data_IF_920138461359
#
_entry.id   IF_920138461359
#
_cell.length_a   1.000
_cell.length_b   1.000
_cell.length_c   1.000
_cell.angle_alpha   90.00
_cell.angle_beta   90.00
_cell.angle_gamma   90.00
#
_symmetry.space_group_name_H-M   'P 1'
#
loop_
_entity.id
_entity.type
_entity.pdbx_description
1 polymer ?
#
# COMPACT_ATOMS: atom_id res chain seq x y z
N UNK A 1 9.97 -11.10 9.03
CA UNK A 1 10.23 -10.64 6.88
C UNK A 1 8.86 -10.71 6.60
N UNK A 2 8.57 -9.89 5.68
CA UNK A 2 7.27 -10.28 4.65
C UNK A 2 7.56 -11.16 3.67
N UNK A 3 6.54 -11.64 2.54
CA UNK A 3 6.91 -12.66 2.14
C UNK A 3 5.68 -11.82 0.47
N UNK A 4 6.03 -11.94 -0.06
CA UNK A 4 5.27 -11.74 -1.96
C UNK A 4 4.31 -12.61 -2.31
N UNK A 5 3.16 -12.83 -2.42
CA UNK A 5 2.12 -13.66 -2.91
C UNK A 5 2.60 -13.08 -4.46
N UNK A 6 2.73 -14.02 -5.73
CA UNK A 6 2.76 -13.68 -7.23
C UNK A 6 1.20 -14.36 -7.44
N UNK A 7 1.15 -13.92 -8.55
CA UNK A 7 -0.38 -14.23 -9.06
C UNK A 7 -0.29 -15.79 -9.53
N UNK A 8 0.65 -16.10 -10.02
CA UNK A 8 0.64 -17.36 -10.70
C UNK A 8 0.98 -18.80 -9.67
N UNK A 9 1.15 -17.88 -7.97
CA UNK A 9 1.42 -18.61 -6.93
C UNK A 9 -0.16 -18.67 -6.40
N UNK A 10 -1.15 -17.82 -6.02
CA UNK A 10 -2.02 -17.85 -5.63
C UNK A 10 -3.02 -19.12 -5.40
N UNK A 11 -3.02 -19.72 -7.00
CA UNK A 11 -4.22 -21.01 -6.76
C UNK A 11 -3.55 -22.19 -6.06
N UNK A 12 -2.21 -22.30 -6.35
CA UNK A 12 -1.64 -23.36 -5.79
C UNK A 12 -1.24 -23.05 -4.04
N UNK A 13 -1.37 -22.33 -3.78
CA UNK A 13 -1.28 -21.68 -1.95
C UNK A 13 -2.39 -22.15 -1.75
N UNK A 14 -3.61 -21.71 -2.08
CA UNK A 14 -4.91 -21.84 -1.49
C UNK A 14 -5.20 -22.95 -1.69
N UNK A 15 -4.57 -24.13 -2.58
CA UNK A 15 -5.05 -25.36 -2.54
C UNK A 15 -4.57 -26.47 -1.36
N UNK A 16 -2.92 -26.03 -1.18
CA UNK A 16 -2.14 -26.39 0.32
C UNK A 16 -2.99 -25.59 1.43
N UNK A 17 -3.23 -24.25 1.75
CA UNK A 17 -3.97 -23.70 2.75
C UNK A 17 -5.21 -24.77 3.61
N UNK A 18 -5.99 -25.27 1.98
CA UNK A 18 -7.19 -25.87 2.41
C UNK A 18 -7.18 -27.47 3.26
N UNK A 19 -5.83 -27.77 2.66
CA UNK A 19 -5.64 -29.47 3.03
C UNK A 19 -4.71 -29.28 4.35
N UNK A 20 -4.38 -27.95 4.80
CA UNK A 20 -3.64 -27.70 6.58
C UNK A 20 -2.09 -28.78 5.89
N UNK A 21 -1.83 -28.49 4.62
CA UNK A 21 -0.21 -29.43 4.58
C UNK A 21 0.73 -28.10 3.52
N UNK A 22 0.40 -26.74 4.24
CA UNK A 22 1.06 -25.76 4.16
C UNK A 22 1.75 -25.56 4.99
N UNK A 23 3.36 -24.90 4.48
CA UNK A 23 4.64 -24.01 5.26
C UNK A 23 4.66 -22.86 5.02
N UNK A 24 5.32 -22.08 5.62
CA UNK A 24 5.31 -21.17 5.17
C UNK A 24 6.10 -20.56 4.30
N UNK A 25 7.23 -22.03 3.77
CA UNK A 25 8.15 -21.79 2.03
C UNK A 25 7.06 -22.18 1.14
N UNK A 26 6.17 -22.18 1.45
CA UNK A 26 4.90 -22.08 0.12
C UNK A 26 4.57 -21.48 -0.40
N UNK A 27 4.17 -20.24 0.59
CA UNK A 27 4.42 -18.87 -0.28
C UNK A 27 4.63 -18.17 -1.19
N UNK A 28 6.40 -18.73 -1.61
CA UNK A 28 7.19 -18.37 -2.41
C UNK A 28 8.14 -17.82 -1.96
N UNK A 29 8.96 -17.04 -2.48
CA UNK A 29 10.26 -15.90 -1.88
C UNK A 29 9.85 -15.39 -0.66
N UNK A 30 11.01 -15.21 0.47
CA UNK A 30 10.92 -14.17 1.19
C UNK A 30 11.03 -12.62 0.40
N UNK A 31 10.18 -11.91 1.06
CA UNK A 31 10.53 -10.64 0.31
C UNK A 31 12.03 -10.24 -0.05
N UNK A 32 12.88 -10.43 -0.95
CA UNK A 32 14.05 -10.62 -1.18
C UNK A 32 14.39 -9.37 -0.61
N UNK A 33 16.00 -9.41 -0.31
CA UNK A 33 16.81 -8.14 0.15
C UNK A 33 16.95 -6.80 -0.50
N UNK A 34 16.66 -7.34 -1.74
CA UNK A 34 17.11 -6.73 -2.69
C UNK A 34 15.62 -6.08 -3.58
N UNK A 35 14.87 -6.67 -2.98
CA UNK A 35 12.88 -6.41 -3.66
C UNK A 35 12.56 -5.21 -2.73
N UNK A 36 12.53 -4.08 -4.16
CA UNK A 36 11.60 -2.71 -3.47
C UNK A 36 10.86 -2.48 -3.98
N UNK A 37 9.75 -1.74 -3.43
CA UNK A 37 8.24 -0.79 -3.41
C UNK A 37 8.93 0.27 -3.46
N UNK A 38 8.56 0.37 -5.06
CA UNK A 38 9.11 1.73 -6.03
C UNK A 38 7.77 2.52 -6.63
N UNK A 39 7.67 3.71 -6.80
CA UNK A 39 7.11 4.50 -7.35
C UNK A 39 7.87 4.63 -8.84
N UNK A 40 7.19 3.33 -9.75
CA UNK A 40 7.64 3.56 -11.26
C UNK A 40 6.75 4.63 -12.18
N UNK A 41 6.61 5.49 -11.38
CA UNK A 41 5.72 7.04 -12.29
C UNK A 41 6.69 8.57 -11.96
N UNK A 42 7.89 7.79 -10.63
CA UNK A 42 8.52 8.75 -10.11
C UNK A 42 7.68 10.25 -9.97
N UNK A 43 7.14 10.25 -9.12
CA UNK A 43 5.98 11.41 -8.47
C UNK A 43 6.37 11.31 -7.35
N UNK A 44 6.92 10.43 -6.86
CA UNK A 44 7.35 10.57 -5.11
C UNK A 44 8.63 9.82 -4.44
N UNK A 45 9.02 10.63 -4.08
CA UNK A 45 10.90 9.49 -3.93
C UNK A 45 10.48 8.47 -3.12
N UNK A 46 9.44 8.23 -2.33
CA UNK A 46 9.21 7.10 -1.82
C UNK A 46 7.89 6.21 -1.71
N UNK A 47 7.62 4.90 -2.41
CA UNK A 47 6.61 4.76 -2.62
C UNK A 47 5.45 4.02 -1.67
N UNK A 48 6.04 4.08 -0.45
CA UNK A 48 5.00 3.94 1.37
C UNK A 48 4.11 5.47 1.26
N UNK A 49 4.78 6.81 0.44
CA UNK A 49 4.34 7.93 0.95
C UNK A 49 3.43 7.79 -0.59
N UNK A 50 3.89 7.61 -1.64
CA UNK A 50 2.76 7.50 -2.32
C UNK A 50 1.70 6.76 -2.27
N UNK A 51 1.45 5.45 -1.46
CA UNK A 51 0.43 4.62 -0.87
C UNK A 51 -0.51 5.98 0.14
N UNK A 52 0.12 7.09 0.69
CA UNK A 52 -0.73 7.45 1.83
C UNK A 52 -1.80 8.25 0.93
N UNK A 53 -0.97 8.85 -0.16
CA UNK A 53 -1.64 9.81 -1.33
C UNK A 53 -2.49 9.30 -2.05
N UNK A 54 -2.39 7.99 -2.45
CA UNK A 54 -3.62 7.17 -3.05
C UNK A 54 -4.60 6.78 -2.20
N UNK A 55 -4.36 6.73 -0.95
CA UNK A 55 -5.36 6.45 0.19
C UNK A 55 -6.33 7.63 0.05
N UNK A 56 -5.89 8.36 0.30
CA UNK A 56 -6.51 10.20 0.21
C UNK A 56 -7.38 10.07 -0.58
N UNK A 57 -7.28 9.58 -2.05
CA UNK A 57 -7.93 9.65 -3.03
C UNK A 57 -8.85 8.58 -3.40
N UNK A 58 -9.22 7.46 -2.64
CA UNK A 58 -9.92 6.16 -2.73
C UNK A 58 -11.47 6.91 -2.75
N UNK A 59 -11.67 7.53 -2.14
CA UNK A 59 -13.41 8.47 -2.00
C UNK A 59 -13.31 9.58 -3.06
N UNK A 60 -12.33 10.37 -3.55
CA UNK A 60 -12.37 11.34 -4.07
C UNK A 60 -12.51 11.11 -5.87
N UNK A 61 -12.85 10.14 -6.33
CA UNK A 61 -13.35 9.68 -8.00
C UNK A 61 -11.85 10.34 -8.37
N UNK A 62 -10.99 9.76 -7.77
CA UNK A 62 -9.53 9.90 -8.95
C UNK A 62 -9.48 8.70 -9.67
N UNK A 63 -8.52 9.20 -11.14
CA UNK A 63 -8.69 8.79 -12.21
C UNK A 63 -8.15 7.12 -12.40
N UNK A 64 -7.42 6.87 -10.94
CA UNK A 64 -6.90 5.20 -10.84
C UNK A 64 -8.48 4.85 -10.16
N UNK A 65 -9.25 5.07 -9.56
CA UNK A 65 -9.79 4.19 -8.12
C UNK A 65 -10.88 3.21 -8.64
N UNK A 66 -11.73 3.47 -10.13
CA UNK A 66 -12.43 2.73 -10.63
C UNK A 66 -11.85 1.33 -11.08
N UNK A 67 -11.04 1.63 -11.57
CA UNK A 67 -10.21 0.39 -12.20
C UNK A 67 -9.63 -0.39 -10.79
N UNK A 68 -8.92 0.31 -10.13
CA UNK A 68 -8.56 -0.23 -8.80
C UNK A 68 -9.35 -1.24 -7.86
N UNK A 69 -10.71 -0.92 -8.37
CA UNK A 69 -11.68 -1.38 -7.21
C UNK A 69 -12.20 -2.63 -8.14
N UNK A 70 -12.33 -2.00 -9.28
CA UNK A 70 -12.80 -3.22 -10.44
C UNK A 70 -11.34 -4.31 -10.35
N UNK A 71 -10.03 -3.91 -10.39
CA UNK A 71 -9.53 -5.16 -10.52
C UNK A 71 -9.29 -5.96 -9.22
N UNK A 72 -9.25 -5.29 -7.87
CA UNK A 72 -9.18 -6.05 -6.13
C UNK A 72 -10.27 -7.17 -6.82
N UNK A 73 -11.37 -6.46 -6.95
CA UNK A 73 -12.74 -7.51 -7.39
C UNK A 73 -12.56 -8.72 -7.77
N UNK A 74 -11.96 -8.63 -9.14
CA UNK A 74 -11.30 -9.38 -10.26
C UNK A 74 -10.78 -10.57 -9.31
N UNK A 75 -9.92 -10.17 -8.57
CA UNK A 75 -8.53 -10.81 -8.06
C UNK A 75 -9.18 -12.12 -6.64
N UNK A 76 -10.39 -11.08 -6.18
CA UNK A 76 -11.22 -11.95 -4.82
C UNK A 76 -12.39 -12.64 -5.73
N UNK A 77 -13.08 -12.83 -6.56
CA UNK A 77 -13.93 -13.42 -7.84
C UNK A 77 -12.76 -14.68 -8.47
N UNK A 78 -11.39 -14.66 -8.74
CA UNK A 78 -10.94 -15.52 -8.85
C UNK A 78 -9.99 -16.31 -8.14
N UNK A 79 -9.58 -15.78 -6.71
CA UNK A 79 -9.27 -16.49 -6.15
C UNK A 79 -9.61 -16.66 -4.96
N UNK A 80 -10.71 -17.47 -4.39
CA UNK A 80 -11.80 -18.10 -3.42
C UNK A 80 -11.08 -17.85 -1.77
N UNK A 81 -11.49 -16.43 -1.39
CA UNK A 81 -11.04 -16.15 -0.12
C UNK A 81 -9.52 -16.63 0.41
N UNK A 82 -8.36 -16.00 -0.49
CA UNK A 82 -7.37 -16.13 -0.20
C UNK A 82 -6.44 -14.86 0.70
N UNK A 83 -7.75 -13.87 0.87
CA UNK A 83 -7.67 -12.31 1.98
C UNK A 83 -7.59 -13.50 3.15
N UNK A 84 -8.61 -14.07 3.51
CA UNK A 84 -9.26 -15.08 4.74
C UNK A 84 -7.92 -16.10 5.45
N UNK A 85 -7.29 -17.11 4.50
CA UNK A 85 -6.39 -17.66 4.28
C UNK A 85 -5.13 -16.58 4.35
N UNK A 86 -4.71 -15.73 3.85
CA UNK A 86 -3.52 -14.98 4.29
C UNK A 86 -4.03 -14.33 6.04
N UNK A 87 -4.29 -14.36 6.26
CA UNK A 87 -5.10 -13.69 7.71
C UNK A 87 -4.46 -14.66 8.54
N UNK A 88 -4.51 -16.11 8.32
CA UNK A 88 -4.54 -17.14 9.62
C UNK A 88 -2.49 -17.31 9.38
N UNK A 89 -1.89 -16.06 8.90
CA UNK A 89 -0.14 -15.77 8.92
C UNK A 89 -0.06 -14.90 9.93
N UNK A 90 1.57 -14.84 9.82
CA UNK A 90 2.09 -14.62 11.28
C UNK A 90 2.96 -13.54 10.76
N UNK A 91 3.10 -13.62 9.62
CA UNK A 91 4.29 -12.82 8.54
C UNK A 91 3.27 -11.84 7.47
N UNK A 92 3.90 -10.95 7.50
CA UNK A 92 2.95 -10.07 6.22
C UNK A 92 3.03 -10.89 5.26
N UNK A 93 2.11 -10.67 4.51
CA UNK A 93 1.68 -11.17 2.89
C UNK A 93 1.65 -10.03 2.18
N UNK A 94 2.48 -9.53 1.13
CA UNK A 94 2.50 -8.75 0.41
C UNK A 94 1.59 -9.51 -0.98
N UNK A 95 0.25 -8.97 -1.30
CA UNK A 95 0.31 -9.14 -2.71
C UNK A 95 0.42 -8.91 -4.14
N UNK A 96 1.28 -9.09 -4.64
CA UNK A 96 2.17 -8.84 -6.18
C UNK A 96 1.53 -8.31 -6.82
N UNK A 97 0.38 -8.58 -7.31
CA UNK A 97 -0.68 -7.90 -8.32
C UNK A 97 -0.77 -6.38 -7.81
N UNK A 98 -1.78 -6.70 -7.50
CA UNK A 98 -2.12 -5.38 -6.31
C UNK A 98 -0.57 -4.29 -6.04
N UNK A 99 0.27 -4.71 -5.57
CA UNK A 99 1.72 -3.54 -5.71
C UNK A 99 1.73 -3.19 -6.77
N UNK A 100 2.24 -4.63 -7.75
CA UNK A 100 2.18 -3.89 -9.25
C UNK A 100 1.27 -2.86 -10.01
N UNK A 101 0.19 -2.75 -9.44
CA UNK A 101 -0.88 -2.29 -9.70
C UNK A 101 -0.71 -0.77 -9.45
N UNK A 102 -0.38 -0.85 -7.84
CA UNK A 102 -0.23 0.65 -7.30
C UNK A 102 1.29 1.09 -7.46
N UNK A 103 2.38 0.42 -7.81
CA UNK A 103 3.46 0.94 -8.28
C UNK A 103 3.31 1.61 -9.31
N UNK A 104 2.27 1.24 -10.77
CA UNK A 104 2.06 1.89 -12.13
C UNK A 104 1.00 2.68 -11.75
N UNK A 105 0.36 3.00 -11.13
CA UNK A 105 -0.42 4.54 -10.87
C UNK A 105 0.46 5.65 -11.35
N UNK A 106 -0.34 6.33 -12.40
CA UNK A 106 0.22 7.80 -12.81
C UNK A 106 -1.11 8.76 -12.23
N UNK A 107 -1.06 9.40 -11.49
CA UNK A 107 -1.84 10.43 -10.78
C UNK A 107 -1.75 11.69 -12.24
N UNK A 108 -3.15 12.58 -12.57
CA UNK A 108 -3.50 13.12 -13.03
C UNK A 108 -3.24 14.71 -11.99
N UNK A 109 -3.20 15.77 -12.63
CA UNK A 109 -2.75 17.51 -12.35
C UNK A 109 -4.29 17.27 -11.29
N UNK A 110 -5.56 16.79 -11.48
CA UNK A 110 -6.73 16.77 -11.13
C UNK A 110 -6.79 16.03 -10.04
N UNK A 111 -5.56 15.02 -9.87
CA UNK A 111 -6.08 13.90 -9.19
C UNK A 111 -5.85 14.53 -7.62
N UNK A 112 -3.83 15.03 -8.32
CA UNK A 112 -3.60 15.84 -7.19
C UNK A 112 -4.12 17.16 -6.87
N UNK A 113 -5.22 17.62 -7.15
CA UNK A 113 -5.72 18.76 -6.93
C UNK A 113 -6.79 18.44 -5.94
N UNK A 114 -7.34 17.16 -5.78
CA UNK A 114 -8.11 16.63 -4.91
C UNK A 114 -7.33 16.68 -3.35
N UNK A 115 -6.41 16.31 -3.43
CA UNK A 115 -5.31 15.85 -1.81
C UNK A 115 -5.63 17.02 -1.20
N UNK A 116 -6.40 17.51 -0.12
CA UNK A 116 -6.45 18.37 0.42
C UNK A 116 -6.27 17.91 2.01
N UNK A 117 -6.25 17.10 2.03
CA UNK A 117 -5.84 16.12 3.72
C UNK A 117 -5.43 14.79 3.56
N UNK A 118 -4.31 14.47 4.11
CA UNK A 118 -3.40 12.75 4.16
C UNK A 118 -3.30 12.48 5.41
N UNK A 119 -3.16 11.05 6.21
CA UNK A 119 -3.60 10.09 7.25
C UNK A 119 -1.94 9.41 7.10
N UNK A 120 -1.05 9.70 7.71
CA UNK A 120 -0.33 8.85 7.93
C UNK A 120 -0.28 8.17 9.20
N UNK A 121 -0.56 6.63 9.02
CA UNK A 121 -0.50 5.61 10.02
C UNK A 121 -0.56 4.07 9.67
N UNK A 122 -0.80 3.47 10.29
CA UNK A 122 -0.90 1.70 9.56
C UNK A 122 -2.37 1.28 9.86
N UNK A 123 -3.26 2.39 9.91
CA UNK A 123 -4.44 1.89 9.95
C UNK A 123 -4.79 2.51 8.30
N UNK A 124 -4.43 2.49 7.12
CA UNK A 124 -4.92 2.86 5.76
C UNK A 124 -5.73 1.64 5.15
N UNK A 125 -6.49 1.95 4.12
CA UNK A 125 -7.55 0.71 3.86
C UNK A 125 -6.41 0.27 2.57
N UNK A 126 -5.82 0.97 1.68
CA UNK A 126 -5.00 0.39 1.13
C UNK A 126 -3.62 -0.44 1.52
N UNK A 127 -3.23 -0.08 2.78
CA UNK A 127 -2.25 -0.99 3.41
C UNK A 127 -2.93 -2.89 3.89
N UNK A 128 -4.28 -2.48 4.00
CA UNK A 128 -5.09 -3.36 4.20
C UNK A 128 -5.32 -4.40 2.84
N UNK A 129 -5.60 -3.55 1.72
CA UNK A 129 -5.63 -4.28 0.58
C UNK A 129 -4.27 -4.87 -0.15
N UNK A 130 -3.38 -4.39 0.06
CA UNK A 130 -2.05 -4.87 -0.06
C UNK A 130 -1.09 -5.49 0.41
N UNK A 131 -1.19 -5.44 1.61
CA UNK A 131 -0.97 -6.92 2.89
C UNK A 131 -1.92 -6.94 4.13
N UNK A 132 -2.71 -7.99 3.86
CA UNK A 132 -4.46 -7.91 4.57
C UNK A 132 -4.42 -8.71 5.97
N UNK A 133 -2.92 -9.62 5.63
CA UNK A 133 -2.34 -9.83 7.37
C UNK A 133 -1.36 -9.01 8.06
N UNK A 134 -1.16 -7.96 7.55
CA UNK A 134 -0.31 -6.62 8.67
C UNK A 134 -0.90 -6.48 9.19
N UNK A 135 -0.23 -6.18 10.45
CA UNK A 135 -1.18 -5.93 11.91
C UNK A 135 -0.73 -4.57 12.30
N UNK A 136 -0.29 -3.70 11.33
CA UNK A 136 0.41 -2.25 11.52
C UNK A 136 1.74 -2.44 12.79
N UNK A 137 2.36 -3.10 13.08
CA UNK A 137 3.72 -3.03 13.69
C UNK A 137 4.71 -3.48 12.86
N UNK A 138 6.19 -3.16 12.78
CA UNK A 138 7.12 -3.40 12.04
C UNK A 138 7.39 -2.12 11.15
N UNK A 139 8.53 -1.96 10.10
CA UNK A 139 8.82 -1.10 9.50
C UNK A 139 8.43 -1.31 8.20
N UNK A 140 7.67 -2.19 7.34
CA UNK A 140 7.37 -2.52 6.19
C UNK A 140 6.72 -1.51 5.09
N UNK A 141 5.78 -0.80 6.13
CA UNK A 141 5.39 0.60 5.41
C UNK A 141 5.69 2.02 6.03
N UNK A 142 7.01 1.78 6.57
CA UNK A 142 7.68 2.88 7.19
C UNK A 142 8.07 4.02 6.61
N UNK A 143 7.53 5.14 6.21
CA UNK A 143 8.06 6.44 5.05
C UNK A 143 9.51 6.81 5.81
N UNK A 144 10.10 6.91 4.17
CA UNK A 144 11.55 7.59 4.70
C UNK A 144 11.85 8.87 4.02
N UNK A 145 10.56 9.24 2.97
CA UNK A 145 11.24 10.50 2.73
C UNK A 145 8.95 10.71 2.06
N UNK A 146 9.05 12.47 2.48
CA UNK A 146 7.72 12.58 2.16
C UNK A 146 7.85 13.72 0.60
N UNK A 147 8.97 13.33 -0.09
CA UNK A 147 9.27 14.59 -1.10
C UNK A 147 8.33 13.81 -2.69
N UNK A 148 7.93 15.24 -3.10
CA UNK A 148 6.77 14.90 -3.97
C UNK A 148 5.75 15.28 -3.78
N UNK A 149 5.61 15.78 -2.11
CA UNK A 149 4.38 16.65 -1.63
C UNK A 149 4.01 17.80 -1.80
N UNK A 150 5.01 18.46 -2.70
CA UNK A 150 5.01 19.58 -3.37
C UNK A 150 3.98 19.68 -4.26
N UNK A 151 3.92 18.54 -5.02
CA UNK A 151 2.63 18.55 -6.04
C UNK A 151 1.48 18.45 -5.43
N UNK A 152 1.07 18.48 -4.35
CA UNK A 152 -0.23 18.72 -3.59
C UNK A 152 -0.55 19.82 -3.16
N UNK A 153 -1.17 20.85 -4.49
CA UNK A 153 -0.83 22.23 -4.31
C UNK A 153 -2.39 22.30 -3.00
N UNK A 154 -3.27 21.70 -2.82
CA UNK A 154 -4.25 21.62 -1.94
C UNK A 154 -4.12 21.41 -0.80
N UNK A 155 -3.14 20.34 -0.37
CA UNK A 155 -2.92 19.71 1.00
C UNK A 155 -3.12 20.69 2.02
N UNK A 156 -3.63 20.70 2.95
CA UNK A 156 -3.26 21.90 4.01
C UNK A 156 -3.36 20.76 5.31
N UNK A 157 -3.70 19.56 5.77
CA UNK A 157 -3.89 19.09 6.86
C UNK A 157 -3.15 17.63 6.50
N UNK A 158 -2.40 17.44 7.27
CA UNK A 158 -1.75 15.62 7.72
C UNK A 158 -2.29 15.68 9.18
N UNK A 159 -2.89 14.45 9.13
CA UNK A 159 -2.82 13.38 10.50
C UNK A 159 -1.84 12.23 10.70
N UNK A 160 -0.98 13.08 11.48
CA UNK A 160 -0.27 11.93 11.39
C UNK A 160 -0.42 10.86 12.89
N UNK A 161 0.06 9.55 12.74
CA UNK A 161 -0.53 8.56 13.90
C UNK A 161 0.80 8.12 13.95
N UNK A 162 1.68 7.20 13.28
CA UNK A 162 2.57 5.96 13.09
C UNK A 162 3.23 6.24 11.62
N UNK A 163 3.96 5.21 11.51
CA UNK A 163 4.74 5.06 10.17
C UNK A 163 5.74 6.34 9.10
N UNK A 164 6.23 6.82 10.10
CA UNK A 164 7.15 8.08 9.93
C UNK A 164 7.99 8.09 11.06
N UNK A 165 8.59 8.95 10.82
CA UNK A 165 9.69 9.48 11.55
C UNK A 165 9.18 10.95 11.74
N UNK A 166 8.86 11.90 13.25
CA UNK A 166 8.66 13.31 13.33
C UNK A 166 9.27 14.46 12.62
N UNK A 167 10.35 14.19 13.18
CA UNK A 167 10.99 14.61 11.95
C UNK A 167 10.83 15.60 10.41
N UNK A 168 10.35 14.20 9.48
CA UNK A 168 9.42 13.95 8.71
C UNK A 168 8.59 15.11 8.11
N UNK A 169 8.25 15.31 9.32
CA UNK A 169 6.63 16.09 9.49
C UNK A 169 6.98 17.52 9.34
N UNK A 170 8.23 17.81 9.62
CA UNK A 170 8.84 19.67 9.64
C UNK A 170 8.52 20.03 8.50
N UNK A 171 8.66 18.97 6.92
CA UNK A 171 8.74 19.58 5.67
C UNK A 171 7.42 20.14 5.17
N UNK A 172 6.15 19.43 5.94
CA UNK A 172 5.10 19.99 5.78
C UNK A 172 4.59 21.61 6.80
N UNK A 173 5.10 21.16 8.15
CA UNK A 173 5.00 22.45 8.73
C UNK A 173 5.67 23.40 8.33
N UNK A 174 6.57 23.79 7.52
CA UNK A 174 7.74 24.58 7.30
C UNK A 174 6.36 25.18 6.17
N UNK A 175 6.15 24.04 5.14
CA UNK A 175 5.50 24.64 3.72
C UNK A 175 3.81 25.33 4.28
N UNK A 176 3.57 25.42 5.56
CA UNK A 176 2.44 25.95 6.18
C UNK A 176 1.50 25.42 6.20
N UNK A 177 1.72 23.89 6.19
CA UNK A 177 0.33 22.76 6.41
C UNK A 177 0.20 22.22 7.91
N UNK A 178 -0.96 21.96 8.47
CA UNK A 178 -0.99 21.71 9.48
C UNK A 178 -1.12 20.23 10.01
N UNK A 179 -0.18 20.23 10.78
CA UNK A 179 0.41 18.48 11.15
C UNK A 179 -0.83 18.39 12.79
N UNK A 180 -1.69 17.42 12.69
CA UNK A 180 -2.47 16.66 14.08
C UNK A 180 -1.53 15.59 14.27
#
# INVERSE_FOLDING_TARGET
MPYILKEENIEEFLRKSEMDEFEEEDFGEFYPDDYKMVDKSGMFEDFRFKLVVLESLLGKNASFVDEFKEFTKKLEEKYDDYVFEIGNFINPVIIEPILKFLENVELTEEDLEKVDEICIGGGLEIYGILCPNWDGEDELFEIKSVKGFEKLKNLKKVIFISCCDEELLDEFRESGIEVE
#
